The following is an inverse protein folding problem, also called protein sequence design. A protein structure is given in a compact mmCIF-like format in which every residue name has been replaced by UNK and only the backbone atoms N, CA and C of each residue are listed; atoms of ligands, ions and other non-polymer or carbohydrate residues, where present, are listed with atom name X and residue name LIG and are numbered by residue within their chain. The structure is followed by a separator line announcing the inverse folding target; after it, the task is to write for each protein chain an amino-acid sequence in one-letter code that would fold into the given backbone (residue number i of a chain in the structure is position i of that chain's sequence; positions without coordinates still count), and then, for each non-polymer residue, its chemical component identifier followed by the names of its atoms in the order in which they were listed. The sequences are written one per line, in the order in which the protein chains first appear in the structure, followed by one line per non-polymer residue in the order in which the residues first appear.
data_IF_914327683869
#
_entry.id   IF_914327683869
#
_cell.length_a   1.000
_cell.length_b   1.000
_cell.length_c   1.000
_cell.angle_alpha   90.00
_cell.angle_beta   90.00
_cell.angle_gamma   90.00
#
_symmetry.space_group_name_H-M   'P 1'
#
loop_
_entity.id
_entity.type
_entity.pdbx_description
1 polymer ?
#
# COMPACT_ATOMS: atom_id res chain seq x y z
N UNK A 1 1.11 -6.06 5.04
CA UNK A 1 1.05 -6.33 6.36
C UNK A 1 0.60 -5.45 7.23
N UNK A 2 -0.60 -5.44 8.42
CA UNK A 2 -0.92 -4.44 9.62
C UNK A 2 0.20 -4.09 10.59
N UNK A 3 0.39 -3.35 10.74
CA UNK A 3 1.31 -3.15 12.45
C UNK A 3 0.35 -2.27 13.05
N UNK A 4 0.43 -2.03 14.52
CA UNK A 4 -0.19 -1.42 15.24
C UNK A 4 1.53 -0.52 15.78
N UNK A 5 1.28 0.87 15.88
CA UNK A 5 2.31 1.30 16.74
C UNK A 5 1.74 2.83 17.20
N UNK A 6 1.43 3.00 18.16
CA UNK A 6 1.28 4.59 19.06
C UNK A 6 -0.44 4.33 18.90
N UNK A 7 -0.97 3.13 19.20
CA UNK A 7 -2.75 2.95 19.23
C UNK A 7 -2.94 2.89 17.63
N UNK A 8 -2.23 3.25 16.32
CA UNK A 8 -2.91 3.07 15.26
C UNK A 8 -2.52 1.68 14.37
N UNK A 9 -3.35 1.64 13.51
CA UNK A 9 -2.94 0.28 12.52
C UNK A 9 -2.61 0.90 11.54
N UNK A 10 -1.45 0.83 11.02
CA UNK A 10 -0.63 1.29 10.22
C UNK A 10 -0.56 -0.01 8.88
N UNK A 11 -1.11 0.03 7.45
CA UNK A 11 -0.89 -0.66 6.70
C UNK A 11 0.12 -0.42 5.87
N UNK A 12 1.52 -1.82 6.03
CA UNK A 12 2.46 -2.12 5.07
C UNK A 12 2.56 -2.56 4.18
N UNK A 13 3.16 -2.79 3.14
CA UNK A 13 3.15 -3.34 1.88
C UNK A 13 4.40 -4.15 2.05
N UNK A 14 4.64 -5.68 2.29
CA UNK A 14 5.40 -6.58 2.66
C UNK A 14 6.52 -6.46 1.10
N UNK A 15 6.38 -6.65 0.59
CA UNK A 15 7.21 -6.24 -1.09
C UNK A 15 8.10 -5.22 -1.06
N UNK A 16 7.54 -4.19 -0.57
CA UNK A 16 8.08 -2.58 -0.66
C UNK A 16 8.34 -1.89 0.92
N UNK A 17 8.26 -2.27 1.41
CA UNK A 17 8.28 -1.48 2.94
C UNK A 17 7.75 -0.22 2.69
N UNK A 18 6.60 -0.10 2.17
CA UNK A 18 5.72 1.56 2.15
C UNK A 18 4.76 1.33 3.06
N UNK A 19 4.34 2.31 3.58
CA UNK A 19 3.11 2.28 4.52
C UNK A 19 1.95 3.04 3.52
N UNK A 20 0.73 2.43 3.60
CA UNK A 20 -0.30 2.92 3.06
C UNK A 20 -1.19 3.77 3.64
N UNK A 21 -0.93 3.94 4.44
CA UNK A 21 -1.60 4.78 5.67
C UNK A 21 -1.82 4.30 7.09
N UNK A 22 -2.20 4.72 8.05
CA UNK A 22 -2.44 4.28 9.14
C UNK A 22 -3.63 5.13 10.11
N UNK A 23 -4.73 3.71 10.25
CA UNK A 23 -5.87 3.92 10.60
C UNK A 23 -6.31 4.01 12.12
N UNK A 24 -7.21 3.58 12.65
CA UNK A 24 -7.56 4.08 13.83
C UNK A 24 -8.19 2.43 14.27
N UNK A 25 -8.84 1.87 13.44
CA UNK A 25 -9.77 0.38 13.58
C UNK A 25 -8.72 -0.65 12.41
N UNK A 26 -8.69 -1.46 13.19
CA UNK A 26 -8.33 -3.04 12.66
C UNK A 26 -9.08 -3.16 11.00
N UNK A 27 -10.26 -3.22 11.21
CA UNK A 27 -11.46 -3.57 9.96
C UNK A 27 -11.05 -2.85 8.68
N UNK A 28 -10.85 -1.15 9.07
CA UNK A 28 -10.50 -0.39 7.81
C UNK A 28 -9.22 -0.68 7.23
N UNK A 29 -8.08 -0.74 8.03
CA UNK A 29 -6.93 -1.44 7.67
C UNK A 29 -6.85 -2.52 6.95
N UNK A 30 -7.90 -3.65 7.07
CA UNK A 30 -8.04 -4.63 6.28
C UNK A 30 -8.58 -4.56 5.12
N UNK A 31 -9.64 -3.70 5.31
CA UNK A 31 -10.48 -2.97 3.75
C UNK A 31 -9.44 -2.23 2.78
N UNK A 32 -8.04 -1.44 3.23
CA UNK A 32 -7.10 -0.91 2.24
C UNK A 32 -6.27 -2.04 2.14
N UNK A 33 -5.80 -3.38 3.18
CA UNK A 33 -4.96 -4.19 2.43
C UNK A 33 -5.53 -4.96 1.15
N UNK A 34 -6.90 -5.45 1.43
CA UNK A 34 -7.59 -5.67 0.15
C UNK A 34 -7.50 -4.68 -1.04
N UNK A 35 -7.93 -3.63 -1.08
CA UNK A 35 -7.70 -2.73 -2.26
C UNK A 35 -6.79 -2.92 -2.76
N UNK A 36 -5.08 -2.85 -1.84
CA UNK A 36 -4.25 -2.83 -2.30
C UNK A 36 -3.57 -4.15 -2.93
N UNK A 37 -3.95 -5.20 -2.97
CA UNK A 37 -3.92 -6.90 -3.30
C UNK A 37 -4.41 -6.96 -4.58
N UNK A 38 -5.82 -6.29 -4.62
CA UNK A 38 -6.51 -5.91 -6.00
C UNK A 38 -5.82 -4.94 -6.80
N UNK A 39 -5.10 -3.83 -6.19
CA UNK A 39 -4.63 -2.95 -7.66
C UNK A 39 -3.00 -3.23 -7.86
N UNK A 40 -2.05 -4.43 -6.60
CA UNK A 40 -0.77 -4.86 -7.20
C UNK A 40 -1.33 -5.80 -8.71
N UNK A 41 -2.64 -6.85 -8.34
CA UNK A 41 -2.69 -7.45 -9.59
C UNK A 41 -2.79 -6.89 -11.25
N UNK A 42 -3.96 -5.57 -10.85
CA UNK A 42 -4.08 -4.64 -11.91
C UNK A 42 -3.28 -4.08 -12.47
N UNK A 43 -1.62 -3.63 -11.54
CA UNK A 43 -0.78 -2.35 -12.00
C UNK A 43 0.25 -3.63 -12.52
N UNK A 44 0.13 -4.67 -12.43
CA UNK A 44 0.79 -5.62 -13.27
C UNK A 44 0.95 -5.58 -14.61
N UNK A 45 -0.30 -5.54 -15.23
CA UNK A 45 -0.62 -5.24 -16.94
C UNK A 45 -0.45 -3.89 -17.00
N UNK A 46 0.01 -2.27 -16.61
CA UNK A 46 0.33 -1.36 -17.29
C UNK A 46 0.92 -0.09 -16.52
N UNK A 47 2.00 0.46 -17.18
CA UNK A 47 2.65 1.79 -16.25
C UNK A 47 3.86 1.69 -15.69
N UNK A 48 5.09 0.83 -16.48
CA UNK A 48 6.34 1.30 -16.52
C UNK A 48 6.30 2.28 -17.48
N UNK A 49 5.88 3.10 -17.43
CA UNK A 49 6.06 4.54 -17.95
C UNK A 49 6.92 5.57 -17.80
N UNK A 50 8.19 5.42 -18.01
CA UNK A 50 9.27 6.50 -18.43
C UNK A 50 8.89 7.70 -18.02
N UNK A 51 9.97 8.38 -17.33
CA UNK A 51 10.36 10.03 -17.47
C UNK A 51 11.81 9.78 -16.96
N UNK A 52 12.57 9.08 -17.59
CA UNK A 52 13.91 9.89 -17.46
C UNK A 52 13.99 11.06 -18.29
N UNK A 53 13.80 11.95 -16.89
CA UNK A 53 14.13 13.46 -17.32
C UNK A 53 16.22 13.61 -17.63
N UNK A 54 16.66 13.65 -19.13
CA UNK A 54 17.44 14.88 -19.14
C UNK A 54 17.24 16.07 -19.48
N UNK A 55 18.15 16.84 -18.89
CA UNK A 55 18.98 18.24 -19.04
C UNK A 55 20.07 18.41 -18.16
#
# INVERSE_FOLDING_TARGET
MIRKRGGKYVVLSEKTGRSFGAYDTRTEAEKRLRQIEVFKHLKAKGGGASRRRPA
#
